data_IF_218690237238
#
_entry.id   IF_218690237238
#
_cell.length_a   1.000
_cell.length_b   1.000
_cell.length_c   1.000
_cell.angle_alpha   90.00
_cell.angle_beta   90.00
_cell.angle_gamma   90.00
#
_symmetry.space_group_name_H-M   'P 1'
#
loop_
_entity.id
_entity.type
_entity.pdbx_description
1 polymer ?
#
# COMPACT_ATOMS: atom_id res chain seq x y z
N UNK A 1 2.48 -9.52 10.35
CA UNK A 1 1.15 -10.41 8.85
C UNK A 1 2.13 -9.91 7.22
N UNK A 2 2.15 -8.19 7.78
CA UNK A 2 2.95 -7.61 6.32
C UNK A 2 4.54 -8.22 6.57
N UNK A 3 4.89 -8.14 5.42
CA UNK A 3 6.93 -8.63 5.33
C UNK A 3 7.71 -6.92 4.92
N UNK A 4 6.67 -5.93 4.76
CA UNK A 4 7.06 -4.47 4.93
C UNK A 4 5.73 -3.69 5.01
N UNK A 5 5.90 -2.28 5.56
CA UNK A 5 4.60 -2.19 5.54
C UNK A 5 4.84 -0.05 5.68
N UNK A 6 4.19 0.98 5.35
CA UNK A 6 4.30 2.44 5.52
C UNK A 6 3.32 3.20 5.65
N UNK A 7 2.99 4.13 6.10
CA UNK A 7 2.19 5.25 6.23
C UNK A 7 2.80 6.13 5.74
N UNK A 8 1.62 6.95 5.23
CA UNK A 8 1.94 8.06 5.06
C UNK A 8 0.13 9.22 4.73
N UNK A 9 0.59 10.55 4.54
CA UNK A 9 -0.59 11.25 4.15
C UNK A 9 -1.71 11.78 2.55
N UNK A 10 -2.27 11.44 2.39
CA UNK A 10 -2.93 11.35 1.35
C UNK A 10 -3.13 12.52 0.05
N UNK A 11 -3.08 13.73 1.35
CA UNK A 11 -3.07 14.88 0.87
C UNK A 11 -1.78 15.47 -0.04
N UNK A 12 -0.58 15.36 0.48
CA UNK A 12 0.71 15.47 0.26
C UNK A 12 1.34 14.21 -0.45
N UNK A 13 1.06 12.79 -0.41
CA UNK A 13 1.82 12.30 -0.51
C UNK A 13 2.95 11.57 0.07
N UNK A 14 3.31 12.54 0.91
CA UNK A 14 4.30 12.40 2.71
C UNK A 14 4.00 10.63 3.28
N UNK A 15 5.17 10.33 2.97
CA UNK A 15 5.63 9.07 4.08
C UNK A 15 6.14 9.61 5.22
N UNK A 16 5.65 9.25 6.28
CA UNK A 16 5.77 9.27 7.59
C UNK A 16 6.45 8.38 8.13
N UNK A 17 6.23 7.49 8.05
CA UNK A 17 6.74 5.73 8.81
C UNK A 17 6.62 4.66 7.63
N UNK A 18 7.94 4.12 8.09
CA UNK A 18 7.78 2.59 6.87
C UNK A 18 9.35 1.74 7.80
N UNK A 19 8.69 0.18 7.57
CA UNK A 19 9.12 -1.10 8.39
C UNK A 19 9.50 -1.71 7.04
N UNK A 20 10.50 -2.87 7.21
CA UNK A 20 11.71 -2.65 8.33
C UNK A 20 12.98 -1.43 7.60
N UNK A 21 13.12 -0.76 9.08
CA UNK A 21 13.88 -0.42 8.50
C UNK A 21 15.73 -1.59 8.83
N UNK A 22 16.82 -0.73 7.86
CA UNK A 22 17.90 -1.47 7.82
C UNK A 22 18.84 -1.41 9.07
N UNK A 23 19.84 -1.92 8.93
CA UNK A 23 20.86 -1.73 10.27
C UNK A 23 21.09 -0.05 10.54
N UNK A 24 21.08 0.75 9.78
CA UNK A 24 21.87 2.01 9.67
C UNK A 24 20.58 2.95 9.74
N UNK A 25 19.22 2.79 10.05
CA UNK A 25 18.08 3.34 10.37
C UNK A 25 17.62 3.65 8.71
N UNK A 26 18.36 3.05 7.57
CA UNK A 26 17.58 3.85 7.01
C UNK A 26 16.30 2.74 6.71
N UNK A 27 15.46 3.46 5.36
CA UNK A 27 14.35 2.89 4.92
C UNK A 27 14.19 1.82 3.87
N UNK A 28 13.97 0.40 4.02
CA UNK A 28 13.87 -0.76 2.82
C UNK A 28 12.36 -0.42 2.22
N UNK A 29 11.95 -0.33 2.69
CA UNK A 29 10.58 -0.11 1.76
C UNK A 29 10.17 1.27 1.61
N UNK A 30 9.50 1.89 0.60
CA UNK A 30 9.63 3.36 0.23
C UNK A 30 8.70 3.40 -0.75
N UNK A 31 7.75 4.93 -1.03
CA UNK A 31 7.77 5.71 -2.12
C UNK A 31 8.32 6.80 -2.39
N UNK A 32 8.81 6.58 -3.77
CA UNK A 32 9.91 7.38 -4.60
C UNK A 32 9.14 8.19 -5.04
N UNK A 33 9.35 9.57 -4.13
CA UNK A 33 9.13 11.29 -4.26
C UNK A 33 9.62 11.73 -5.82
N UNK A 34 11.07 11.39 -5.73
CA UNK A 34 11.91 11.31 -7.26
C UNK A 34 11.15 10.65 -8.36
N UNK A 35 11.21 10.96 -9.51
CA UNK A 35 10.81 10.01 -10.37
C UNK A 35 12.07 9.32 -10.92
N UNK A 36 11.88 7.79 -11.61
CA UNK A 36 12.80 7.12 -12.12
C UNK A 36 12.40 6.93 -13.89
N UNK A 37 13.06 6.42 -14.81
CA UNK A 37 12.91 5.84 -15.75
C UNK A 37 12.44 4.47 -15.60
N UNK A 38 11.12 4.38 -16.41
CA UNK A 38 10.61 2.88 -16.22
C UNK A 38 10.41 2.44 -17.64
N UNK A 39 10.76 1.32 -18.21
CA UNK A 39 10.18 0.70 -19.41
C UNK A 39 8.53 0.65 -19.18
N UNK A 40 7.55 0.36 -19.64
CA UNK A 40 6.07 0.75 -19.88
C UNK A 40 5.94 0.44 -21.00
N UNK A 41 5.13 -1.33 -21.28
CA UNK A 41 4.75 -1.94 -22.12
C UNK A 41 2.96 -0.62 -22.10
N UNK A 42 2.87 -0.81 -23.54
CA UNK A 42 1.52 -0.03 -24.10
C UNK A 42 0.61 -0.87 -24.81
N UNK A 43 -0.40 -1.11 -24.81
CA UNK A 43 -1.34 -1.82 -25.27
C UNK A 43 -1.33 -2.54 -26.81
N UNK A 44 -0.45 -1.65 -27.59
CA UNK A 44 -0.11 -1.74 -28.55
C UNK A 44 1.21 -3.07 -28.85
N UNK A 45 1.45 -3.50 -27.55
CA UNK A 45 2.51 -4.15 -27.28
C UNK A 45 3.90 -3.86 -27.62
N UNK A 46 4.11 -2.40 -27.42
CA UNK A 46 4.98 -1.28 -28.09
C UNK A 46 5.55 -1.22 -26.27
N UNK A 47 6.92 -1.07 -26.61
CA UNK A 47 7.66 -0.70 -24.84
C UNK A 47 8.57 0.94 -25.09
N UNK A 48 7.65 1.97 -24.13
CA UNK A 48 8.43 3.23 -24.73
C UNK A 48 8.73 3.42 -22.58
N UNK A 49 9.84 4.00 -22.78
CA UNK A 49 10.56 4.59 -21.38
C UNK A 49 9.87 5.90 -20.93
N UNK A 50 9.17 5.75 -19.67
CA UNK A 50 8.23 7.15 -19.47
C UNK A 50 9.08 7.37 -17.74
N UNK A 51 8.91 8.28 -17.40
CA UNK A 51 9.06 8.83 -15.93
C UNK A 51 8.17 8.47 -15.14
N UNK A 52 8.75 7.75 -14.05
CA UNK A 52 7.62 7.08 -12.80
C UNK A 52 7.34 8.12 -11.68
N UNK A 53 6.29 8.24 -11.61
CA UNK A 53 6.52 9.25 -10.03
C UNK A 53 5.38 8.75 -8.95
N UNK A 54 6.26 7.98 -8.20
CA UNK A 54 5.10 6.86 -7.23
C UNK A 54 4.45 7.38 -6.19
N UNK A 55 4.76 8.16 -5.56
CA UNK A 55 4.28 8.91 -4.55
C UNK A 55 2.90 10.18 -5.38
N UNK A 56 3.14 10.31 -6.49
CA UNK A 56 2.10 11.29 -6.88
C UNK A 56 0.86 9.97 -7.70
N UNK A 57 1.26 8.66 -8.06
CA UNK A 57 0.71 7.90 -8.96
C UNK A 57 -0.41 7.33 -8.11
N UNK A 58 0.17 7.39 -6.71
CA UNK A 58 -0.29 6.80 -5.51
C UNK A 58 -1.57 7.97 -5.26
N UNK A 59 -1.64 8.86 -4.94
CA UNK A 59 -2.15 9.98 -4.60
C UNK A 59 -3.31 9.73 -5.62
N UNK A 60 -2.87 9.46 -7.31
CA UNK A 60 -4.23 9.28 -8.17
C UNK A 60 -5.08 8.62 -7.72
N UNK A 61 -4.32 7.44 -7.59
CA UNK A 61 -5.28 5.95 -6.93
C UNK A 61 -5.88 6.24 -5.89
N UNK A 62 -5.88 6.96 -4.71
CA UNK A 62 -6.06 7.22 -3.95
C UNK A 62 -7.45 8.41 -4.08
N UNK A 63 -7.41 8.95 -4.89
CA UNK A 63 -8.73 10.12 -5.30
C UNK A 63 -9.42 8.77 -6.52
N UNK A 64 -8.75 8.04 -7.12
CA UNK A 64 -10.11 6.85 -7.30
C UNK A 64 -9.55 6.44 -8.98
N UNK A 65 -8.43 6.98 -9.22
CA UNK A 65 -7.72 6.30 -10.51
C UNK A 65 -7.43 5.27 -10.68
N UNK A 66 -8.26 4.09 -11.42
CA UNK A 66 -7.62 2.35 -11.11
C UNK A 66 -6.18 2.40 -11.71
N UNK A 67 -6.06 2.95 -12.82
CA UNK A 67 -4.86 2.57 -13.61
C UNK A 67 -4.00 4.06 -14.22
N UNK A 68 -3.78 4.88 -12.43
CA UNK A 68 -2.50 5.88 -12.63
C UNK A 68 -1.72 6.02 -13.96
N UNK A 69 -1.92 7.25 -14.38
CA UNK A 69 -1.53 8.06 -15.37
C UNK A 69 -0.92 6.45 -17.13
N UNK A 70 -1.95 5.61 -16.63
CA UNK A 70 -1.55 4.46 -17.61
C UNK A 70 -0.89 3.49 -17.15
N UNK A 71 0.60 3.84 -16.16
CA UNK A 71 1.17 3.33 -15.86
C UNK A 71 1.24 2.26 -14.17
N UNK A 72 -0.14 1.98 -13.80
CA UNK A 72 -0.71 1.41 -13.07
C UNK A 72 0.04 1.45 -11.65
N UNK A 73 -0.08 0.57 -10.63
CA UNK A 73 -0.06 0.83 -9.49
C UNK A 73 1.84 0.25 -8.67
N UNK A 74 2.53 1.46 -8.52
CA UNK A 74 4.02 1.23 -8.18
C UNK A 74 3.92 1.43 -7.07
N UNK A 75 4.93 0.51 -6.51
CA UNK A 75 5.79 0.72 -5.24
C UNK A 75 6.88 0.04 -4.84
N UNK A 76 7.64 0.99 -4.41
CA UNK A 76 8.91 0.60 -4.52
C UNK A 76 9.89 -0.04 -5.64
N UNK A 77 9.34 0.92 -6.74
CA UNK A 77 9.96 0.36 -8.31
C UNK A 77 9.34 -0.70 -8.75
N UNK A 78 8.06 -1.07 -8.05
CA UNK A 78 7.48 -2.72 -8.42
C UNK A 78 6.19 -2.65 -9.00
N UNK A 79 5.59 -2.42 -10.50
CA UNK A 79 4.31 -2.48 -10.70
C UNK A 79 3.49 -3.95 -10.07
N UNK A 80 2.22 -3.77 -9.73
CA UNK A 80 1.62 -4.22 -8.89
C UNK A 80 -0.16 -4.36 -10.03
N UNK A 81 -0.61 -5.59 -9.80
CA UNK A 81 -1.71 -5.61 -10.67
C UNK A 81 -2.92 -5.02 -9.93
N UNK A 82 -3.92 -4.40 -9.87
CA UNK A 82 -5.17 -4.25 -9.11
C UNK A 82 -6.24 -5.48 -9.10
N UNK A 83 -6.17 -6.46 -7.97
CA UNK A 83 -6.84 -7.49 -8.22
C UNK A 83 -8.54 -7.17 -7.95
N UNK A 84 -8.53 -6.51 -6.64
CA UNK A 84 -10.14 -6.15 -6.11
C UNK A 84 -10.10 -4.78 -5.15
N UNK A 85 -11.02 -4.67 -5.17
CA UNK A 85 -11.13 -3.05 -4.18
C UNK A 85 -12.52 -3.53 -2.78
N UNK A 86 -12.49 -3.02 -1.81
CA UNK A 86 -13.55 -3.51 -0.79
C UNK A 86 -13.52 -1.47 0.02
N UNK A 87 -14.56 -1.14 -0.16
CA UNK A 87 -15.02 0.34 0.44
C UNK A 87 -15.51 -0.17 1.72
N UNK A 88 -15.38 0.74 2.44
CA UNK A 88 -15.43 0.24 4.36
C UNK A 88 -15.02 -1.06 4.65
N UNK A 89 -14.23 -1.27 4.62
CA UNK A 89 -13.72 -2.66 5.47
C UNK A 89 -13.43 -2.58 6.89
N UNK A 90 -14.05 -3.74 7.69
CA UNK A 90 -13.93 -3.61 9.20
C UNK A 90 -12.86 -4.78 9.56
N UNK A 91 -12.06 -4.52 10.42
CA UNK A 91 -11.11 -5.49 10.69
C UNK A 91 -11.35 -5.78 12.26
N UNK A 92 -11.57 -6.72 12.81
CA UNK A 92 -11.53 -7.02 14.35
C UNK A 92 -9.90 -7.11 14.63
N UNK A 93 -9.32 -6.84 15.02
CA UNK A 93 -7.98 -6.88 15.75
C UNK A 93 -7.71 -7.16 16.94
N UNK A 94 -7.04 -7.56 17.77
CA UNK A 94 -6.10 -7.65 19.57
C UNK A 94 -5.08 -6.98 19.47
N UNK A 95 -5.70 -5.50 20.58
CA UNK A 95 -4.84 -4.59 21.16
C UNK A 95 -4.74 -5.15 22.98
N UNK A 96 -3.69 -5.29 23.37
CA UNK A 96 -3.64 -5.64 25.04
C UNK A 96 -4.77 -6.72 25.62
N UNK A 97 -4.76 -7.23 24.87
CA UNK A 97 -5.51 -8.45 25.20
C UNK A 97 -7.41 -7.87 25.45
N UNK A 98 -7.73 -6.81 24.38
CA UNK A 98 -8.95 -6.36 24.23
C UNK A 98 -8.95 -6.35 22.80
N UNK A 99 -10.25 -6.50 22.40
CA UNK A 99 -10.92 -6.95 20.75
C UNK A 99 -11.24 -5.48 20.48
N UNK A 100 -10.34 -4.82 19.60
CA UNK A 100 -11.24 -3.17 19.24
C UNK A 100 -11.46 -3.85 17.66
N UNK A 101 -12.33 -2.99 17.09
CA UNK A 101 -12.80 -2.86 15.40
C UNK A 101 -11.95 -1.65 15.22
N UNK A 102 -11.38 -1.71 13.54
CA UNK A 102 -10.92 -0.45 13.09
C UNK A 102 -11.39 -1.01 11.53
N UNK A 103 -11.98 0.10 10.83
CA UNK A 103 -12.46 -0.01 9.37
C UNK A 103 -10.99 0.99 8.79
N UNK A 104 -11.46 0.54 7.26
CA UNK A 104 -10.56 1.92 6.15
C UNK A 104 -11.88 2.29 5.70
N UNK A 105 -11.47 3.50 4.78
CA UNK A 105 -12.88 4.03 3.93
C UNK A 105 -12.84 3.17 2.87
N UNK A 106 -11.36 2.53 2.46
CA UNK A 106 -10.89 2.13 1.40
C UNK A 106 -10.09 1.16 1.39
N UNK A 107 -9.89 -0.35 0.50
CA UNK A 107 -8.69 -0.88 0.69
C UNK A 107 -8.94 -1.43 -0.98
N UNK A 108 -7.18 -1.38 -1.73
CA UNK A 108 -7.10 -2.14 -2.73
C UNK A 108 -6.24 -3.20 -2.43
N UNK A 109 -6.20 -4.25 -3.01
CA UNK A 109 -5.24 -5.87 -3.20
C UNK A 109 -4.68 -5.40 -4.79
N UNK A 110 -3.77 -5.61 -4.55
CA UNK A 110 -3.03 -5.75 -5.78
C UNK A 110 -1.69 -7.01 -5.62
N UNK A 111 -1.60 -7.26 -6.68
CA UNK A 111 -0.43 -8.30 -6.87
C UNK A 111 0.43 -8.51 -8.27
N UNK A 112 1.64 -8.81 -7.66
CA UNK A 112 2.80 -9.35 -8.81
C UNK A 112 3.18 -10.76 -8.40
N UNK A 113 3.12 -11.03 -9.27
CA UNK A 113 3.00 -13.23 -9.29
C UNK A 113 2.92 -13.44 -7.91
N UNK A 114 4.01 -13.37 -7.11
CA UNK A 114 3.98 -14.15 -5.59
C UNK A 114 3.62 -13.09 -4.50
N UNK A 115 3.89 -12.10 -4.60
CA UNK A 115 4.29 -10.67 -4.22
C UNK A 115 2.71 -9.97 -3.85
N UNK A 116 2.27 -9.81 -2.76
CA UNK A 116 1.11 -9.07 -2.87
C UNK A 116 1.32 -7.73 -1.96
N UNK A 117 0.72 -6.58 -2.54
CA UNK A 117 0.24 -5.38 -2.20
C UNK A 117 -0.54 -5.23 -1.29
N UNK A 118 -1.06 -4.74 -0.26
CA UNK A 118 -2.84 -4.02 0.35
C UNK A 118 -2.15 -2.58 0.51
N UNK A 119 -2.92 -1.90 -0.39
CA UNK A 119 -3.15 0.06 0.38
C UNK A 119 -4.45 0.03 0.75
N UNK A 120 -4.81 1.14 1.80
CA UNK A 120 -5.63 1.34 2.60
C UNK A 120 -6.03 2.95 2.91
N UNK A 121 -6.84 3.25 3.19
CA UNK A 121 -7.14 4.36 3.27
C UNK A 121 -8.02 5.17 4.60
N UNK A 122 -7.82 5.72 5.18
CA UNK A 122 -8.62 5.51 6.54
C UNK A 122 -7.94 7.70 6.98
N UNK A 123 -9.03 8.45 7.18
CA UNK A 123 -9.06 9.85 7.88
C UNK A 123 -8.10 10.14 7.01
N UNK A 124 -7.80 10.60 5.70
CA UNK A 124 -6.87 11.23 5.02
C UNK A 124 -5.63 10.66 5.35
N UNK A 125 -5.16 9.57 5.62
CA UNK A 125 -4.02 8.64 5.91
C UNK A 125 -4.11 7.34 4.86
N UNK A 126 -3.10 6.91 3.84
CA UNK A 126 -3.08 5.67 3.33
C UNK A 126 -2.14 5.11 4.15
N UNK A 127 -2.28 3.66 3.85
CA UNK A 127 -1.36 2.72 4.53
C UNK A 127 -0.81 1.46 3.54
N UNK A 128 0.05 1.15 3.44
CA UNK A 128 0.86 0.03 2.52
C UNK A 128 1.61 -0.78 2.95
N UNK A 129 1.27 -2.23 2.47
CA UNK A 129 1.84 -3.07 3.14
C UNK A 129 2.11 -4.09 2.15
N UNK A 130 3.18 -4.89 2.30
CA UNK A 130 3.99 -5.96 0.95
C UNK A 130 3.59 -6.97 1.80
N UNK A 131 3.17 -8.29 1.09
CA UNK A 131 3.11 -9.66 1.23
C UNK A 131 3.92 -10.57 0.55
N UNK A 132 4.72 -11.80 1.27
CA UNK A 132 4.63 -12.79 -0.06
C UNK A 132 3.46 -13.64 0.69
N UNK A 133 2.61 -13.81 -0.94
CA UNK A 133 1.65 -14.60 -0.51
C UNK A 133 2.20 -16.14 -0.95
N UNK A 134 3.37 -16.63 -0.80
CA UNK A 134 3.75 -17.64 -0.67
C UNK A 134 3.60 -18.24 1.13
N UNK A 135 3.61 -17.46 1.79
CA UNK A 135 4.11 -17.75 3.24
C UNK A 135 2.26 -17.54 3.68
N UNK A 136 2.03 -18.55 4.42
CA UNK A 136 0.79 -18.58 5.15
C UNK A 136 0.34 -17.38 5.91
N UNK A 137 0.96 -16.76 6.14
CA UNK A 137 1.18 -15.99 7.76
C UNK A 137 1.35 -14.42 7.28
N UNK A 138 1.52 -14.23 5.78
CA UNK A 138 1.46 -13.33 5.10
C UNK A 138 0.61 -13.19 4.36
N UNK A 139 -0.89 -14.09 3.83
CA UNK A 139 -1.62 -13.81 3.00
C UNK A 139 -2.09 -12.31 2.81
N UNK A 140 -2.75 -11.90 1.76
CA UNK A 140 -3.45 -10.24 1.52
C UNK A 140 -4.41 -10.11 2.91
N UNK A 141 -5.09 -10.98 2.99
CA UNK A 141 -6.37 -10.48 4.19
C UNK A 141 -5.54 -10.57 5.54
N UNK A 142 -4.46 -11.48 5.60
CA UNK A 142 -4.07 -10.94 7.25
C UNK A 142 -2.43 -9.98 6.77
N UNK A 143 -2.41 -9.27 5.76
CA UNK A 143 -1.49 -7.85 5.88
C UNK A 143 -2.40 -6.82 5.94
N UNK A 144 -3.80 -7.01 5.11
CA UNK A 144 -4.93 -5.85 5.33
C UNK A 144 -5.25 -6.07 7.20
N UNK A 145 -5.48 -6.97 7.96
CA UNK A 145 -4.81 -6.94 9.25
C UNK A 145 -4.01 -6.23 10.06
N UNK A 146 -3.08 -6.69 9.42
CA UNK A 146 -1.51 -6.11 10.22
C UNK A 146 -1.55 -4.33 10.10
N UNK A 147 -2.66 -4.03 8.58
CA UNK A 147 -2.39 -2.32 8.34
C UNK A 147 -3.45 -1.94 9.32
N UNK A 148 -4.60 -2.51 9.40
CA UNK A 148 -5.39 -2.26 10.78
C UNK A 148 -4.82 -1.68 12.00
N UNK A 149 -3.83 -2.71 12.15
CA UNK A 149 -3.19 -2.76 13.84
C UNK A 149 -2.46 -1.27 13.45
N UNK A 150 -1.59 -0.93 12.43
CA UNK A 150 -0.57 0.17 12.17
C UNK A 150 -1.91 1.44 12.22
N UNK A 151 -2.95 1.10 11.61
CA UNK A 151 -3.93 2.45 11.42
C UNK A 151 -4.43 2.30 12.89
N UNK A 152 -4.84 1.81 14.21
CA UNK A 152 -5.67 1.64 15.37
C UNK A 152 -4.40 2.58 16.56
N UNK A 153 -2.84 1.96 15.85
CA UNK A 153 -2.02 3.16 16.68
C UNK A 153 -1.72 4.51 16.08
N UNK A 154 -2.26 5.11 15.05
CA UNK A 154 -2.18 6.58 14.25
C UNK A 154 -3.63 7.09 14.59
N UNK A 155 -4.65 6.70 14.84
CA UNK A 155 -6.46 6.77 14.99
C UNK A 155 -6.87 6.91 15.63
N UNK A 156 -6.31 5.16 16.43
CA UNK A 156 -7.22 4.34 17.48
C UNK A 156 -7.83 3.79 17.01
N UNK A 157 -8.90 3.04 17.75
CA UNK A 157 -10.40 2.30 17.43
C UNK A 157 -11.77 2.75 16.79
N UNK A 158 -11.93 2.39 15.64
CA UNK A 158 -13.50 3.09 15.32
C UNK A 158 -14.30 3.35 16.79
N UNK A 159 -14.94 4.48 16.82
CA UNK A 159 -16.40 5.27 17.78
C UNK A 159 -17.52 3.99 17.57
#
# INVERSE_FOLDING_TARGET
HCSAALVGEQASGTVHYSWPLAEDGSYTFWLYGDPYDATIAKEDGTEVTEQVYEAHNLTLLLGGDRNPMGQGVRVNQVKYMLVRSEDTPKYDIEIEGESVSVHFDKIWYCQKGKQGLVIALRDGYFYVGLCDCNKPEQQTPLCAKGLATAAYWVHGADE
#
